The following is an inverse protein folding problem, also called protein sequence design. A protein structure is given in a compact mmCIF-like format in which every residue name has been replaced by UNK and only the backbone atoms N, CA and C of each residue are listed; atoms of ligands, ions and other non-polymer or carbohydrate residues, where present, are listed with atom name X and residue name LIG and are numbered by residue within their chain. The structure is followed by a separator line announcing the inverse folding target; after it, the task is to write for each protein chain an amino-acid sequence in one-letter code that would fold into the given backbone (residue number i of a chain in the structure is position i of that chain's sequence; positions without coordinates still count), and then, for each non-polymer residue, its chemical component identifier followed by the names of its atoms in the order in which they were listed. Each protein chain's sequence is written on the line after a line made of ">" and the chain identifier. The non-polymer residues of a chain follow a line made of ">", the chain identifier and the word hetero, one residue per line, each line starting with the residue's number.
data_IF_567853668185
#
_entry.id   IF_567853668185
#
_cell.length_a   1.000
_cell.length_b   1.000
_cell.length_c   1.000
_cell.angle_alpha   90.00
_cell.angle_beta   90.00
_cell.angle_gamma   90.00
#
_symmetry.space_group_name_H-M   'P 1'
#
loop_
_entity.id
_entity.type
_entity.pdbx_description
1 polymer ?
#
# COMPACT_ATOMS: atom_id res chain seq x y z
N UNK A 1 11.78 8.53 5.26
CA UNK A 1 10.84 7.43 5.48
C UNK A 1 10.86 7.61 6.84
N UNK A 2 9.50 7.31 7.79
CA UNK A 2 8.55 7.64 8.95
C UNK A 2 9.31 6.13 9.61
N UNK A 3 9.43 4.94 8.90
CA UNK A 3 10.13 4.23 9.93
C UNK A 3 10.62 2.78 9.34
N UNK A 4 11.84 2.05 9.76
CA UNK A 4 12.45 1.65 9.95
C UNK A 4 12.71 0.34 10.79
N UNK A 5 12.12 -0.96 10.88
CA UNK A 5 12.63 -2.36 11.22
C UNK A 5 13.64 -3.10 10.50
N UNK A 6 14.28 -2.69 11.03
CA UNK A 6 15.86 -2.99 10.52
C UNK A 6 16.14 -4.85 10.74
N UNK A 7 17.22 -5.51 9.83
CA UNK A 7 16.82 -6.84 10.45
C UNK A 7 17.24 -7.28 11.95
N UNK A 8 17.83 -6.85 12.46
CA UNK A 8 17.96 -6.87 13.57
C UNK A 8 16.93 -6.79 14.84
N UNK A 9 16.45 -5.86 14.07
CA UNK A 9 14.44 -5.49 15.04
C UNK A 9 14.23 -6.97 15.37
N UNK A 10 13.61 -7.18 17.13
CA UNK A 10 12.96 -7.97 17.20
C UNK A 10 11.80 -7.89 18.26
N UNK A 11 10.59 -8.47 18.45
CA UNK A 11 9.74 -8.90 19.94
C UNK A 11 9.31 -6.55 19.92
N UNK A 12 9.27 -5.93 18.43
CA UNK A 12 8.28 -4.83 18.47
C UNK A 12 7.18 -4.98 18.50
N UNK A 13 6.25 -4.28 19.75
CA UNK A 13 4.76 -4.31 19.50
C UNK A 13 4.65 -2.31 19.25
N UNK A 14 3.81 -2.54 18.15
CA UNK A 14 3.35 -0.95 18.02
C UNK A 14 1.76 -0.64 17.84
N UNK A 15 1.27 0.15 18.83
CA UNK A 15 -0.10 0.28 19.42
C UNK A 15 -0.62 1.44 19.15
N UNK A 16 -1.61 1.97 18.21
CA UNK A 16 -2.01 3.49 18.08
C UNK A 16 -1.28 4.39 17.55
N UNK A 17 -0.75 3.62 16.38
CA UNK A 17 0.81 4.11 15.51
C UNK A 17 0.16 4.57 14.15
N UNK A 18 0.33 6.37 14.23
CA UNK A 18 0.00 6.84 13.36
C UNK A 18 1.30 7.69 12.38
N UNK A 19 1.45 6.69 11.21
CA UNK A 19 3.24 7.42 10.27
C UNK A 19 2.10 8.62 9.38
N UNK A 20 2.23 9.80 10.00
CA UNK A 20 1.15 10.50 8.90
C UNK A 20 1.89 11.64 7.96
N UNK A 21 2.00 11.44 6.89
CA UNK A 21 2.52 12.79 6.05
C UNK A 21 1.17 13.59 5.51
N UNK A 22 1.10 14.93 5.86
CA UNK A 22 0.00 16.07 5.95
C UNK A 22 -0.53 16.24 4.51
N UNK A 23 -2.02 15.17 4.49
CA UNK A 23 -2.38 15.88 3.66
C UNK A 23 -3.65 17.56 3.47
N UNK A 24 -3.36 17.46 4.97
CA UNK A 24 -3.76 19.23 5.05
C UNK A 24 -3.00 19.70 6.34
N UNK A 25 -3.30 21.23 6.19
CA UNK A 25 -2.79 22.31 7.54
C UNK A 25 -3.96 21.86 8.51
N UNK A 26 -3.26 21.55 9.68
CA UNK A 26 -4.09 20.89 10.98
C UNK A 26 -4.37 22.36 11.41
N UNK A 27 -3.81 23.59 11.25
CA UNK A 27 -4.09 24.80 11.64
C UNK A 27 -4.84 25.72 11.27
N UNK A 28 -4.83 25.46 9.85
CA UNK A 28 -5.67 26.27 9.06
C UNK A 28 -7.55 26.06 8.99
N UNK A 29 -8.27 26.80 9.64
CA UNK A 29 -9.94 27.00 9.99
C UNK A 29 -10.56 25.88 9.05
N UNK A 30 -9.84 26.27 7.58
CA UNK A 30 -10.66 25.91 6.32
C UNK A 30 -9.80 24.51 6.17
N UNK A 31 -8.82 23.74 6.62
CA UNK A 31 -8.42 22.29 6.61
C UNK A 31 -8.09 22.29 4.82
N UNK A 32 -7.25 23.68 4.69
CA UNK A 32 -6.93 23.58 3.26
C UNK A 32 -5.57 22.25 2.96
N UNK A 33 -6.00 21.46 2.02
CA UNK A 33 -5.22 20.47 1.48
C UNK A 33 -3.61 20.95 1.28
N UNK A 34 -2.88 20.39 1.33
CA UNK A 34 -1.29 20.99 1.08
C UNK A 34 -0.60 19.64 0.47
N UNK A 35 0.70 20.10 0.05
CA UNK A 35 1.48 18.96 -0.96
C UNK A 35 2.69 18.56 -0.12
N UNK A 36 2.33 17.34 0.62
CA UNK A 36 3.96 17.33 1.36
C UNK A 36 4.65 15.99 1.03
N UNK A 37 5.68 15.62 0.48
CA UNK A 37 6.49 14.56 -0.22
C UNK A 37 7.07 13.81 0.73
N UNK A 38 6.94 12.91 0.96
CA UNK A 38 7.83 12.08 1.91
C UNK A 38 7.67 10.41 0.96
N UNK A 39 8.50 10.44 1.28
CA UNK A 39 9.60 8.74 0.04
C UNK A 39 8.39 7.69 0.62
N UNK A 40 8.81 7.25 2.12
CA UNK A 40 8.27 5.45 2.13
C UNK A 40 7.82 5.94 4.38
N UNK A 41 6.51 4.98 3.95
CA UNK A 41 6.43 4.84 5.61
C UNK A 41 6.93 3.79 6.39
N UNK A 42 6.75 2.62 6.60
CA UNK A 42 7.07 1.92 7.21
C UNK A 42 7.86 0.85 6.64
N UNK A 43 9.21 0.16 6.75
CA UNK A 43 9.54 -0.61 6.06
C UNK A 43 10.11 -1.68 6.93
N UNK A 44 9.60 -2.77 6.85
CA UNK A 44 10.18 -3.90 7.98
C UNK A 44 10.80 -4.94 7.20
N UNK A 45 12.10 -5.18 7.82
CA UNK A 45 12.70 -6.27 7.80
C UNK A 45 13.46 -7.30 8.37
N UNK A 46 12.78 -6.93 9.67
CA UNK A 46 13.31 -8.07 10.76
C UNK A 46 13.37 -9.47 10.69
N UNK A 47 14.33 -9.88 10.24
CA UNK A 47 14.46 -11.33 10.61
C UNK A 47 14.76 -12.21 11.17
N UNK A 48 14.33 -11.71 12.73
CA UNK A 48 13.86 -12.04 13.94
C UNK A 48 12.71 -12.35 14.01
N UNK A 49 11.64 -12.35 13.24
CA UNK A 49 10.22 -11.61 13.56
C UNK A 49 10.00 -10.83 14.72
N UNK A 50 8.66 -11.53 14.97
CA UNK A 50 7.89 -11.11 16.57
C UNK A 50 7.59 -9.47 16.77
N UNK A 51 6.57 -8.89 15.18
CA UNK A 51 6.64 -8.25 14.96
C UNK A 51 5.04 -7.66 15.15
N UNK A 52 4.06 -6.70 16.11
CA UNK A 52 2.66 -6.45 16.15
C UNK A 52 2.49 -5.01 15.94
N UNK A 53 2.01 -4.99 14.85
CA UNK A 53 1.31 -3.73 14.26
C UNK A 53 -0.52 -3.75 14.78
N UNK A 54 -0.35 -3.02 15.57
CA UNK A 54 -1.72 -2.78 16.26
C UNK A 54 -2.27 -1.56 16.21
N UNK A 55 -3.84 -1.78 15.44
CA UNK A 55 -4.43 -0.12 15.23
C UNK A 55 -3.22 0.67 14.77
N UNK A 56 -2.66 0.57 13.52
CA UNK A 56 -1.48 1.33 12.66
C UNK A 56 -1.79 2.08 11.50
N UNK A 57 -1.66 2.98 11.21
CA UNK A 57 -1.63 4.27 9.91
C UNK A 57 -0.85 4.06 9.61
N UNK A 58 -0.55 4.22 7.83
CA UNK A 58 0.46 4.80 7.47
C UNK A 58 -0.04 4.94 6.21
N UNK A 59 0.34 6.27 5.80
CA UNK A 59 -0.45 7.41 4.99
C UNK A 59 0.20 7.96 4.37
N UNK A 60 0.27 8.59 2.96
CA UNK A 60 0.42 9.56 2.32
C UNK A 60 1.77 9.85 1.90
N UNK A 61 2.58 8.63 1.98
CA UNK A 61 3.88 8.24 1.55
C UNK A 61 3.84 7.81 -0.16
N UNK A 62 4.90 8.64 -1.31
CA UNK A 62 5.09 8.50 -2.28
C UNK A 62 5.37 7.14 -2.84
N UNK A 63 6.22 6.42 -2.40
CA UNK A 63 6.20 4.63 -2.56
C UNK A 63 5.34 3.60 -2.47
N UNK A 64 5.26 3.84 -0.62
CA UNK A 64 4.45 2.78 -0.17
C UNK A 64 4.15 3.03 1.32
N UNK A 65 3.01 2.83 1.71
CA UNK A 65 2.59 2.93 3.21
C UNK A 65 3.35 2.16 3.75
N UNK A 66 2.97 0.71 3.83
CA UNK A 66 3.84 -0.33 4.32
C UNK A 66 4.27 -1.11 3.47
N UNK A 67 6.09 -1.84 3.74
CA UNK A 67 6.44 -3.13 3.23
C UNK A 67 6.94 -4.03 4.00
N UNK A 68 7.00 -5.06 4.24
CA UNK A 68 7.50 -6.02 4.75
C UNK A 68 8.42 -6.85 3.43
N UNK A 69 9.31 -7.32 4.07
CA UNK A 69 10.63 -7.44 3.05
C UNK A 69 11.63 -8.54 3.77
N UNK A 70 11.54 -9.67 3.46
CA UNK A 70 12.11 -10.63 4.03
C UNK A 70 12.28 -11.40 5.13
N UNK A 71 11.50 -10.54 5.97
CA UNK A 71 10.83 -10.78 7.28
C UNK A 71 9.86 -11.78 7.31
N UNK A 72 9.38 -12.19 8.93
CA UNK A 72 8.88 -13.29 8.96
C UNK A 72 8.24 -13.08 10.53
N UNK A 73 7.12 -13.57 10.62
CA UNK A 73 6.48 -13.62 12.04
C UNK A 73 5.45 -12.09 12.56
N UNK A 74 4.90 -11.31 11.44
CA UNK A 74 4.18 -10.12 11.87
C UNK A 74 3.02 -10.30 11.94
N UNK A 75 2.03 -9.71 12.57
CA UNK A 75 0.64 -9.43 13.55
C UNK A 75 0.40 -8.12 12.34
N UNK A 76 -0.62 -7.89 12.19
CA UNK A 76 -1.14 -6.89 11.57
C UNK A 76 -2.91 -6.47 11.69
N UNK A 77 -3.09 -5.41 12.62
CA UNK A 77 -4.66 -5.61 12.96
C UNK A 77 -5.18 -3.99 13.49
N UNK A 78 -5.99 -3.73 13.21
CA UNK A 78 -5.91 -3.28 11.54
C UNK A 78 -4.88 -2.56 11.05
N UNK A 79 -4.40 -2.52 10.10
CA UNK A 79 -3.90 -1.82 9.29
C UNK A 79 -4.66 -0.92 8.64
N UNK A 80 -3.79 0.20 8.01
CA UNK A 80 -4.82 1.47 7.42
C UNK A 80 -3.52 2.24 6.42
N UNK A 81 -4.18 2.30 5.56
CA UNK A 81 -2.70 3.09 4.56
C UNK A 81 -4.36 4.24 3.19
N UNK A 82 -3.76 5.41 3.26
CA UNK A 82 -4.08 6.15 2.12
C UNK A 82 -2.88 6.30 0.83
N UNK A 83 -2.96 6.64 0.04
CA UNK A 83 -2.18 7.33 -1.44
C UNK A 83 -2.47 8.43 -1.24
N UNK A 84 -1.18 9.54 -1.00
CA UNK A 84 -1.05 10.93 -1.25
C UNK A 84 -2.24 11.40 -2.21
N UNK A 85 -2.74 12.11 -2.38
CA UNK A 85 -3.73 12.74 -2.58
C UNK A 85 -3.25 13.92 -4.20
N UNK A 86 -1.84 14.21 -4.15
CA UNK A 86 -1.84 14.71 -5.38
C UNK A 86 -1.21 13.57 -6.42
N UNK A 87 -0.67 12.33 -5.98
CA UNK A 87 -0.65 11.63 -7.13
C UNK A 87 -2.41 11.29 -8.03
N UNK A 88 -1.92 10.62 -9.33
CA UNK A 88 -0.19 10.63 -10.05
C UNK A 88 -0.16 11.66 -10.56
N UNK A 89 -0.34 12.81 -9.97
CA UNK A 89 0.57 14.18 -10.25
C UNK A 89 1.64 14.90 -9.38
N UNK A 90 2.90 14.76 -9.13
CA UNK A 90 3.19 13.87 -9.89
C UNK A 90 3.23 12.13 -9.64
N UNK A 91 3.47 11.17 -10.40
CA UNK A 91 3.91 10.36 -10.84
C UNK A 91 4.88 9.40 -9.22
N UNK A 92 4.26 8.71 -8.74
CA UNK A 92 5.06 7.51 -7.63
C UNK A 92 6.55 7.65 -7.72
N UNK A 93 7.21 7.87 -9.17
CA UNK A 93 8.33 7.35 -9.45
C UNK A 93 9.15 8.94 -8.84
N UNK A 94 8.25 10.06 -8.50
CA UNK A 94 8.58 11.23 -8.27
C UNK A 94 8.38 12.03 -6.93
N UNK A 95 9.16 13.09 -6.17
CA UNK A 95 10.26 13.39 -6.11
C UNK A 95 11.41 12.45 -5.77
N UNK A 96 11.03 11.15 -5.08
CA UNK A 96 12.08 10.32 -4.66
C UNK A 96 12.81 9.19 -5.02
N UNK A 97 13.88 9.30 -6.10
CA UNK A 97 14.66 8.36 -6.88
C UNK A 97 14.66 7.09 -6.24
N UNK A 98 14.30 5.77 -6.98
CA UNK A 98 14.52 4.66 -6.49
C UNK A 98 15.93 4.42 -5.77
N UNK A 99 15.53 4.21 -4.25
CA UNK A 99 16.81 3.27 -3.56
C UNK A 99 17.11 1.88 -3.46
N UNK A 100 17.54 0.98 -4.22
CA UNK A 100 18.10 -0.30 -4.01
C UNK A 100 18.25 -0.91 -2.58
N UNK A 101 19.12 -0.21 -1.34
CA UNK A 101 18.97 -0.64 -0.17
C UNK A 101 17.87 -0.62 0.69
N UNK A 102 17.18 0.21 0.20
CA UNK A 102 15.73 -0.12 0.59
C UNK A 102 14.50 -0.85 -0.04
N UNK A 103 14.72 -1.29 -1.06
CA UNK A 103 13.81 -2.38 -2.15
C UNK A 103 12.32 -1.86 -2.32
N UNK A 104 12.70 -0.59 -2.80
CA UNK A 104 11.99 0.59 -3.46
C UNK A 104 10.98 -0.33 -4.47
N UNK A 105 9.37 0.29 -4.91
CA UNK A 105 9.17 -0.33 -6.00
C UNK A 105 9.78 -0.01 -7.53
N UNK A 106 9.74 -0.62 -8.06
CA UNK A 106 10.03 -0.58 -9.36
C UNK A 106 8.83 -0.29 -10.36
N UNK A 107 8.42 1.06 -9.93
CA UNK A 107 7.08 1.25 -10.81
C UNK A 107 7.64 1.37 -12.21
N UNK A 108 8.57 1.75 -12.93
CA UNK A 108 8.97 1.53 -14.61
C UNK A 108 8.86 0.05 -15.07
N UNK A 109 9.16 -0.67 -14.23
CA UNK A 109 9.26 -2.05 -14.88
C UNK A 109 7.67 -2.96 -14.12
N UNK A 110 7.27 -2.39 -12.99
CA UNK A 110 5.73 -2.81 -12.10
C UNK A 110 5.00 -2.60 -13.33
N UNK A 111 4.59 -1.03 -14.03
CA UNK A 111 3.40 -0.27 -14.83
C UNK A 111 3.96 -0.80 -16.33
N UNK A 112 4.86 -1.59 -16.51
CA UNK A 112 5.24 -1.32 -18.55
C UNK A 112 4.29 -2.54 -19.08
N UNK A 113 3.34 -1.72 -19.95
CA UNK A 113 2.01 -2.32 -20.37
C UNK A 113 1.59 -2.01 -20.00
N UNK A 114 1.09 -1.41 -18.63
CA UNK A 114 0.10 -1.35 -17.95
C UNK A 114 -0.62 0.16 -17.99
N UNK A 115 -0.01 0.98 -19.07
CA UNK A 115 -0.53 2.44 -18.65
C UNK A 115 -2.66 2.13 -19.22
N UNK A 116 -3.11 2.80 -18.43
CA UNK A 116 -3.96 3.11 -18.79
C UNK A 116 -4.08 3.85 -20.05
N UNK A 117 -5.52 3.17 -21.25
CA UNK A 117 -5.44 3.80 -22.19
C UNK A 117 -6.90 4.57 -21.95
N UNK A 118 -6.61 5.72 -22.11
CA UNK A 118 -8.10 6.53 -22.47
C UNK A 118 -8.85 7.51 -21.03
N UNK A 119 -9.68 7.89 -21.35
CA UNK A 119 -10.16 9.07 -19.71
C UNK A 119 -10.71 7.94 -19.31
N UNK A 120 -10.25 7.83 -17.82
CA UNK A 120 -10.95 7.73 -16.95
C UNK A 120 -10.14 5.95 -16.77
N UNK A 121 -9.32 5.91 -16.65
CA UNK A 121 -7.99 4.39 -17.16
C UNK A 121 -7.77 4.88 -15.94
N UNK A 122 -7.45 3.82 -14.94
CA UNK A 122 -6.82 3.61 -13.29
C UNK A 122 -5.37 4.38 -14.05
N UNK A 123 -4.56 4.75 -13.09
CA UNK A 123 -3.15 4.97 -13.04
C UNK A 123 -1.94 4.24 -12.55
N UNK A 124 -1.37 3.87 -13.07
CA UNK A 124 -0.44 2.41 -12.19
C UNK A 124 0.72 3.04 -11.52
N UNK A 125 1.37 3.75 -11.59
CA UNK A 125 2.69 4.43 -10.88
C UNK A 125 2.11 5.10 -9.67
N UNK A 126 1.13 4.31 -8.51
CA UNK A 126 0.86 5.33 -7.01
C UNK A 126 1.17 4.08 -6.33
N UNK A 127 1.66 4.97 -5.03
CA UNK A 127 2.08 4.22 -3.98
C UNK A 127 1.17 3.20 -3.73
N UNK A 128 1.77 2.06 -3.25
CA UNK A 128 1.41 0.68 -2.45
C UNK A 128 1.06 0.81 -1.17
N UNK A 129 -0.16 0.66 -0.75
CA UNK A 129 -0.59 0.20 0.27
C UNK A 129 -0.37 -0.66 1.36
N UNK A 130 0.47 -2.09 1.17
CA UNK A 130 0.78 -2.99 1.12
C UNK A 130 1.74 -3.83 0.24
N UNK A 131 2.84 -4.01 0.80
CA UNK A 131 3.91 -5.05 -0.18
C UNK A 131 4.34 -5.95 0.74
N UNK A 132 4.25 -7.33 0.50
CA UNK A 132 4.82 -8.63 1.22
C UNK A 132 5.51 -9.29 0.02
N UNK A 133 6.74 -9.17 0.27
CA UNK A 133 7.74 -9.73 -0.93
C UNK A 133 8.69 -10.44 0.24
N UNK A 134 8.85 -11.84 -0.24
CA UNK A 134 9.92 -12.75 0.32
C UNK A 134 9.65 -12.78 1.78
N UNK A 135 8.49 -12.82 2.21
CA UNK A 135 8.15 -12.70 3.71
C UNK A 135 7.31 -13.96 4.16
N UNK A 136 6.98 -14.55 5.55
CA UNK A 136 6.26 -15.74 5.77
C UNK A 136 6.02 -15.45 7.19
N UNK A 137 4.63 -16.21 7.07
CA UNK A 137 3.74 -16.34 8.26
C UNK A 137 3.88 -14.38 8.77
N UNK A 138 2.30 -14.13 8.01
CA UNK A 138 2.19 -12.99 7.71
C UNK A 138 0.79 -13.30 8.08
N UNK A 139 0.33 -12.05 9.28
CA UNK A 139 -0.87 -12.40 9.16
C UNK A 139 -1.83 -10.75 9.76
N UNK A 140 -2.41 -10.22 8.45
CA UNK A 140 -3.47 -9.16 8.76
C UNK A 140 -4.72 -9.56 8.78
N UNK A 141 -5.06 -9.16 10.60
CA UNK A 141 -6.94 -9.39 10.72
C UNK A 141 -7.33 -7.80 11.00
N UNK A 142 -8.04 -7.51 9.50
CA UNK A 142 -8.22 -6.37 8.76
C UNK A 142 -7.18 -5.41 8.52
N UNK A 143 -7.28 -5.16 7.17
CA UNK A 143 -6.70 -4.22 6.74
C UNK A 143 -7.38 -3.25 5.53
N UNK A 144 -7.62 -2.07 5.36
CA UNK A 144 -8.11 -1.29 4.87
C UNK A 144 -6.59 -0.12 3.84
N UNK A 145 -7.04 -0.18 2.45
CA UNK A 145 -5.56 0.44 1.59
C UNK A 145 -6.85 0.93 0.62
N UNK A 146 -6.78 2.87 0.86
CA UNK A 146 -7.24 3.67 0.03
C UNK A 146 -6.39 4.22 -0.73
N UNK A 147 -7.57 4.62 -1.99
CA UNK A 147 -7.14 5.69 -3.09
C UNK A 147 -8.48 6.15 -3.01
N UNK A 148 -8.04 7.80 -2.78
CA UNK A 148 -9.18 8.60 -3.09
C UNK A 148 -9.16 9.20 -4.05
N UNK A 149 -7.78 10.36 -4.39
CA UNK A 149 -7.65 10.66 -5.38
C UNK A 149 -7.08 10.76 -6.43
N UNK A 150 -7.41 11.67 -7.87
CA UNK A 150 -5.95 11.62 -8.95
C UNK A 150 -5.80 13.27 -8.72
N UNK A 151 -4.58 13.09 -8.08
CA UNK A 151 -4.26 14.96 -8.39
C UNK A 151 -5.55 15.83 -7.68
N UNK A 152 -5.72 15.36 -6.75
CA UNK A 152 -6.81 16.57 -5.81
C UNK A 152 -7.87 15.85 -6.41
N UNK A 153 -8.31 15.59 -7.61
CA UNK A 153 -9.85 15.21 -7.61
C UNK A 153 -10.27 13.93 -7.23
N UNK A 154 -11.31 13.61 -6.60
CA UNK A 154 -12.17 12.62 -5.80
C UNK A 154 -13.53 11.86 -7.24
N UNK A 155 -13.47 12.11 -8.45
CA UNK A 155 -14.65 11.62 -8.99
C UNK A 155 -14.31 10.47 -9.52
N UNK A 156 -12.99 9.49 -9.21
CA UNK A 156 -11.95 8.48 -9.32
C UNK A 156 -13.05 7.30 -8.27
N UNK A 157 -12.96 7.83 -7.28
CA UNK A 157 -13.62 7.26 -5.85
C UNK A 157 -14.85 6.86 -5.92
N UNK A 158 -15.60 7.95 -6.32
CA UNK A 158 -17.04 8.35 -6.09
C UNK A 158 -17.77 6.92 -6.38
N UNK A 159 -19.41 6.97 -5.38
CA UNK A 159 -19.65 5.72 -5.59
C UNK A 159 -20.35 5.63 -7.12
N UNK A 160 -19.76 4.54 -7.83
CA UNK A 160 -20.44 3.94 -8.87
C UNK A 160 -19.30 4.65 -10.46
N UNK A 161 -18.12 5.09 -9.45
CA UNK A 161 -16.87 5.30 -10.28
C UNK A 161 -16.33 4.20 -10.47
N UNK A 162 -16.07 2.91 -10.38
CA UNK A 162 -15.76 1.68 -10.94
C UNK A 162 -14.43 1.70 -10.35
N UNK A 163 -13.97 2.15 -8.93
CA UNK A 163 -12.47 1.66 -8.80
C UNK A 163 -11.38 2.67 -9.68
N UNK A 164 -11.57 3.68 -9.95
CA UNK A 164 -10.42 4.15 -11.13
C UNK A 164 -9.66 5.13 -10.61
N UNK A 165 -8.92 5.03 -9.61
CA UNK A 165 -7.95 6.36 -8.94
C UNK A 165 -6.85 5.39 -9.58
N UNK A 166 -6.57 3.91 -8.76
CA UNK A 166 -5.77 3.54 -9.01
C UNK A 166 -5.43 2.27 -9.19
N UNK A 167 -4.58 1.78 -9.94
CA UNK A 167 -4.60 0.40 -10.59
C UNK A 167 -4.76 -0.59 -9.78
N UNK A 168 -3.52 -0.33 -8.62
CA UNK A 168 -3.52 -1.93 -7.95
C UNK A 168 -2.67 -1.47 -6.67
N UNK A 169 -3.15 -2.14 -5.37
CA UNK A 169 -2.42 -1.39 -3.81
C UNK A 169 -2.37 -2.59 -2.80
N UNK A 170 -2.55 -3.48 -3.31
CA UNK A 170 -1.26 -4.61 -2.28
C UNK A 170 -0.99 -5.68 -3.30
N UNK A 171 0.50 -5.63 -3.12
CA UNK A 171 1.36 -6.40 -3.58
C UNK A 171 1.86 -7.50 -3.01
N UNK A 172 1.73 -9.15 -3.41
CA UNK A 172 2.31 -10.04 -2.89
C UNK A 172 3.15 -11.46 -3.88
N UNK A 173 4.71 -11.11 -3.61
CA UNK A 173 5.57 -11.96 -4.55
C UNK A 173 6.78 -11.70 -4.16
N UNK A 174 7.36 -12.84 -4.81
CA UNK A 174 8.85 -12.81 -4.24
C UNK A 174 9.69 -12.17 -4.83
N UNK A 175 11.01 -11.93 -3.83
CA UNK A 175 11.78 -11.50 -4.46
C UNK A 175 12.71 -11.75 -5.86
N UNK A 176 12.95 -11.05 -6.66
CA UNK A 176 14.46 -11.87 -7.98
C UNK A 176 15.00 -12.31 -6.99
N UNK A 177 15.34 -13.45 -8.02
CA UNK A 177 16.70 -14.26 -7.77
C UNK A 177 16.25 -15.21 -6.40
N UNK A 178 15.77 -16.31 -7.25
CA UNK A 178 15.91 -17.50 -6.11
C UNK A 178 15.92 -17.43 -4.76
N UNK A 179 15.03 -16.41 -4.48
CA UNK A 179 14.98 -15.92 -2.75
C UNK A 179 13.74 -17.07 -1.91
N UNK A 180 13.92 -17.01 -0.55
CA UNK A 180 12.73 -17.64 0.11
C UNK A 180 11.23 -16.71 -0.58
N UNK A 181 10.25 -17.91 -0.79
CA UNK A 181 9.14 -17.53 -1.23
C UNK A 181 8.20 -16.94 -0.85
N UNK A 182 7.63 -16.10 -0.71
CA UNK A 182 6.28 -15.41 0.11
C UNK A 182 5.39 -16.63 0.22
N UNK A 183 5.08 -16.71 1.80
CA UNK A 183 4.51 -18.08 2.06
C UNK A 183 3.85 -17.91 3.18
N UNK A 184 2.90 -18.61 3.40
CA UNK A 184 1.45 -18.56 4.87
C UNK A 184 1.51 -16.78 5.00
N UNK A 185 0.85 -16.19 4.04
CA UNK A 185 0.48 -14.77 4.03
C UNK A 185 -1.07 -15.21 3.98
N UNK A 186 -1.63 -14.67 5.23
CA UNK A 186 -3.47 -14.41 5.73
C UNK A 186 -3.48 -13.46 5.83
N UNK A 187 -4.84 -12.72 5.00
CA UNK A 187 -5.01 -11.30 5.31
C UNK A 187 -7.02 -11.16 5.54
N UNK A 188 -7.39 -11.00 6.61
CA UNK A 188 -8.69 -11.49 6.97
C UNK A 188 -8.93 -10.15 6.74
N UNK A 189 -10.63 -9.97 6.19
CA UNK A 189 -11.37 -8.43 6.11
C UNK A 189 -10.15 -7.41 5.15
N UNK A 190 -9.75 -8.09 3.85
CA UNK A 190 -8.92 -6.77 3.33
C UNK A 190 -10.06 -5.96 2.82
N UNK A 191 -10.47 -4.59 3.03
CA UNK A 191 -11.14 -3.44 2.38
C UNK A 191 -10.05 -2.78 1.79
N UNK A 192 -10.44 -2.08 0.86
CA UNK A 192 -10.13 -1.02 -0.55
C UNK A 192 -11.10 0.01 -1.05
N UNK A 193 -10.24 0.82 -1.47
CA UNK A 193 -11.54 2.41 -2.12
C UNK A 193 -10.64 2.46 -3.27
N UNK A 194 -11.30 2.61 -4.46
CA UNK A 194 -10.97 3.64 -5.39
C UNK A 194 -9.42 2.85 -6.69
N UNK A 195 -9.41 1.31 -5.61
CA UNK A 195 -8.61 0.64 -6.86
C UNK A 195 -9.11 -0.24 -7.36
N UNK A 196 -8.94 -0.91 -8.79
CA UNK A 196 -9.11 -1.79 -9.38
C UNK A 196 -9.09 -3.23 -9.02
N UNK A 197 -7.69 -3.29 -9.12
CA UNK A 197 -7.06 -4.64 -8.63
C UNK A 197 -6.62 -4.42 -7.01
N UNK A 198 -7.35 -5.65 -6.28
CA UNK A 198 -6.98 -5.44 -4.79
C UNK A 198 -6.04 -6.16 -4.03
N UNK A 199 -5.37 -6.89 -5.05
CA UNK A 199 -4.29 -8.12 -4.91
C UNK A 199 -3.38 -8.12 -6.00
N UNK A 200 -2.24 -8.12 -6.27
CA UNK A 200 -1.17 -8.35 -7.45
C UNK A 200 -0.76 -9.35 -6.83
N UNK A 201 -0.46 -10.61 -6.93
CA UNK A 201 0.40 -11.96 -6.59
C UNK A 201 1.04 -12.10 -8.05
N UNK A 202 2.62 -11.94 -7.62
CA UNK A 202 4.39 -12.16 -8.87
C UNK A 202 3.18 -11.53 -9.86
N UNK A 203 3.22 -10.18 -9.86
CA UNK A 203 2.85 -9.45 -11.06
C UNK A 203 1.84 -9.90 -11.66
N UNK A 204 0.42 -10.46 -11.61
CA UNK A 204 -0.56 -11.01 -11.93
C UNK A 204 -1.77 -10.24 -10.53
N UNK A 205 -2.57 -9.81 -11.40
CA UNK A 205 -3.96 -9.52 -10.83
C UNK A 205 -4.77 -10.74 -10.49
N UNK A 206 -5.23 -10.46 -9.36
CA UNK A 206 -5.60 -11.91 -8.82
C UNK A 206 -6.71 -11.52 -8.63
N UNK A 207 -7.39 -10.90 -7.80
CA UNK A 207 -8.56 -10.21 -6.94
C UNK A 207 -8.73 -8.74 -7.18
N UNK A 208 -10.07 -8.23 -7.95
CA UNK A 208 -10.78 -7.57 -8.53
C UNK A 208 -11.68 -6.88 -7.55
N UNK A 209 -11.69 -5.39 -7.73
CA UNK A 209 -12.70 -4.77 -6.96
C UNK A 209 -14.07 -5.33 -7.74
N UNK A 210 -14.55 -5.18 -8.96
CA UNK A 210 -15.41 -5.60 -9.28
C UNK A 210 -16.05 -6.40 -9.00
N UNK A 211 -15.87 -7.57 -8.44
CA UNK A 211 -15.95 -9.06 -7.89
C UNK A 211 -16.26 -8.99 -6.09
N UNK A 212 -16.18 -7.99 -5.64
CA UNK A 212 -16.16 -7.91 -4.54
C UNK A 212 -16.34 -6.22 -3.94
N UNK A 213 -17.73 -5.92 -4.63
CA UNK A 213 -18.16 -4.55 -3.70
C UNK A 213 -18.96 -5.03 -2.76
N UNK A 214 -18.51 -3.96 -2.00
CA UNK A 214 -19.26 -3.89 -0.19
C UNK A 214 -19.64 -2.82 0.13
N UNK A 215 -20.43 -1.92 -0.67
CA UNK A 215 -21.03 -0.47 -0.51
C UNK A 215 -20.22 0.25 -0.84
N UNK A 216 -19.33 1.15 -0.02
CA UNK A 216 -18.38 2.29 -0.18
C UNK A 216 -17.07 1.29 -0.75
N UNK A 217 -16.49 0.74 0.28
CA UNK A 217 -15.23 0.13 -0.52
C UNK A 217 -15.64 -1.75 -1.05
N UNK A 218 -14.37 -1.76 -1.63
CA UNK A 218 -14.99 -3.62 -1.80
C UNK A 218 -14.13 -4.39 -1.12
N UNK A 219 -14.21 -5.56 -0.94
CA UNK A 219 -14.23 -6.18 0.64
C UNK A 219 -13.86 -7.62 0.14
N UNK A 220 -12.84 -8.30 0.35
CA UNK A 220 -12.39 -9.81 0.86
C UNK A 220 -12.43 -10.44 1.94
N UNK A 221 -13.37 -11.18 2.25
CA UNK A 221 -13.22 -12.16 3.65
C UNK A 221 -11.88 -12.68 3.86
N UNK A 222 -11.65 -13.14 3.05
CA UNK A 222 -9.93 -13.56 3.50
C UNK A 222 -9.30 -14.07 2.16
N UNK A 223 -8.00 -13.61 2.11
CA UNK A 223 -6.59 -13.73 1.04
C UNK A 223 -5.69 -14.72 1.77
N UNK A 224 -5.58 -15.56 1.13
CA UNK A 224 -4.66 -16.77 1.30
C UNK A 224 -3.47 -17.00 0.06
N UNK A 225 -2.06 -16.90 0.79
CA UNK A 225 -1.26 -17.16 -0.24
C UNK A 225 -0.03 -17.81 0.04
#
# INVERSE_FOLDING_TARGET
>A
MSMHLTRASSNVWMENCWLWIADHDLEDPDYKQVTVYAGRGLLVESTNGRVWLSASGSEHHTLYQYQLFKTRDVYMGQVQSETPYYQPNPPATIPFPRVQGYHDPDFEADCRGRQGKGPGAPTCAMAWGLRIISSRNVVAFGAGHYSFFNNYNTSCSQIGAGARCQQRIVDVRDAPGNCTATDDVNIYNLQIVGTRAMVTRDGTDVAFYKDNIAGFTAGIALYQH
#
